data_IF_234290242644
#
_entry.id   IF_234290242644
#
_cell.length_a   1.000
_cell.length_b   1.000
_cell.length_c   1.000
_cell.angle_alpha   90.00
_cell.angle_beta   90.00
_cell.angle_gamma   90.00
#
_symmetry.space_group_name_H-M   'P 1'
#
loop_
_entity.id
_entity.type
_entity.pdbx_description
1 polymer ?
#
# COMPACT_ATOMS: atom_id res chain seq x y z
N UNK A 1 -6.12 -5.69 0.47
CA UNK A 1 -4.28 -5.12 0.71
C UNK A 1 -4.32 -5.27 2.28
N UNK A 2 -3.39 -6.35 2.64
CA UNK A 2 -3.39 -6.50 4.07
C UNK A 2 -2.01 -5.38 4.19
N UNK A 3 -1.50 -5.44 5.40
CA UNK A 3 -0.98 -4.62 6.63
C UNK A 3 -0.53 -5.14 7.48
N UNK A 4 1.39 -4.59 7.55
CA UNK A 4 1.19 -4.92 8.59
C UNK A 4 2.54 -3.97 9.36
N UNK A 5 2.30 -3.50 10.86
CA UNK A 5 2.32 -2.31 11.65
C UNK A 5 3.98 -3.40 12.49
N UNK A 6 5.22 -2.75 12.26
CA UNK A 6 5.79 -3.08 13.41
C UNK A 6 5.81 -2.98 15.18
N UNK A 7 5.01 -1.79 14.89
CA UNK A 7 4.63 -1.70 16.63
C UNK A 7 3.32 -0.96 16.48
N UNK A 8 2.93 -1.22 17.94
CA UNK A 8 1.46 -0.90 17.87
C UNK A 8 0.82 0.50 17.67
N UNK A 9 0.50 0.62 17.01
CA UNK A 9 0.04 2.07 16.41
C UNK A 9 -1.79 2.09 16.10
N UNK A 10 -1.85 2.83 17.43
CA UNK A 10 -3.29 3.31 17.31
C UNK A 10 -3.61 4.66 17.71
N UNK A 11 -4.13 5.40 16.55
CA UNK A 11 -4.45 6.92 16.55
C UNK A 11 -5.12 7.43 17.38
N UNK A 12 -5.86 6.79 18.32
CA UNK A 12 -7.15 7.28 19.12
C UNK A 12 -7.05 7.26 20.52
N UNK A 13 -5.90 6.17 20.98
CA UNK A 13 -6.01 5.69 22.82
C UNK A 13 -4.60 6.81 23.77
N UNK A 14 -3.41 7.17 22.76
CA UNK A 14 -3.04 8.02 22.89
C UNK A 14 -2.66 9.59 22.49
N UNK A 15 -2.15 10.50 23.21
CA UNK A 15 -1.96 11.78 23.02
C UNK A 15 -0.81 11.94 22.25
N UNK A 16 0.26 11.07 22.85
CA UNK A 16 2.02 11.04 22.33
C UNK A 16 1.96 10.58 20.96
N UNK A 17 2.89 11.46 20.66
CA UNK A 17 3.31 11.33 19.25
C UNK A 17 4.23 9.78 19.32
N UNK A 18 3.71 9.22 17.87
CA UNK A 18 3.90 7.89 17.80
C UNK A 18 4.31 6.95 16.00
N UNK A 19 5.27 6.47 16.32
CA UNK A 19 5.98 6.39 14.52
C UNK A 19 5.98 5.18 14.23
N UNK A 20 5.42 4.26 13.51
CA UNK A 20 5.53 3.01 13.13
C UNK A 20 5.96 3.11 11.92
N UNK A 21 7.06 1.98 11.46
CA UNK A 21 7.21 1.59 9.99
C UNK A 21 5.87 0.01 10.07
N UNK A 22 5.99 0.39 8.90
CA UNK A 22 5.10 -0.86 8.27
C UNK A 22 4.84 -0.88 6.25
N UNK A 23 4.54 -2.16 6.04
CA UNK A 23 4.90 -2.96 5.20
C UNK A 23 3.33 -3.09 4.66
N UNK A 24 2.97 -2.88 3.35
CA UNK A 24 1.65 -3.55 3.03
C UNK A 24 2.02 -4.58 2.01
N UNK A 25 0.79 -5.44 1.41
CA UNK A 25 0.85 -6.48 0.24
C UNK A 25 -0.31 -6.93 0.01
N UNK A 26 -0.58 -7.10 -0.98
CA UNK A 26 -2.42 -7.40 -1.59
C UNK A 26 -2.31 -7.77 -3.29
N UNK A 27 -3.26 -8.51 -3.63
CA UNK A 27 -3.66 -8.38 -4.68
C UNK A 27 -4.50 -7.27 -5.72
N UNK A 28 -4.72 -6.71 -6.53
CA UNK A 28 -5.05 -5.57 -7.37
C UNK A 28 -5.60 -5.88 -8.65
N UNK A 29 -6.85 -5.22 -9.19
CA UNK A 29 -7.58 -5.42 -10.19
C UNK A 29 -7.26 -3.33 -11.10
N UNK A 30 -6.71 -3.68 -11.81
CA UNK A 30 -6.59 -1.85 -12.15
C UNK A 30 -6.81 -2.21 -13.81
N UNK A 31 -7.40 -1.14 -14.51
CA UNK A 31 -8.55 -1.01 -15.88
C UNK A 31 -7.75 0.20 -16.20
N UNK A 32 -7.05 0.37 -17.20
CA UNK A 32 -6.65 0.94 -18.63
C UNK A 32 -7.25 1.09 -20.12
N UNK A 33 -7.65 1.83 -20.42
CA UNK A 33 -8.82 1.97 -21.13
C UNK A 33 -10.28 0.94 -20.88
N UNK A 34 -10.12 -0.02 -22.38
CA UNK A 34 -10.89 -1.45 -21.97
C UNK A 34 -10.35 -2.49 -21.49
N UNK A 35 -8.88 -2.31 -21.21
CA UNK A 35 -8.09 -3.45 -20.47
C UNK A 35 -8.04 -3.75 -18.90
N UNK A 36 -8.32 -4.88 -18.49
CA UNK A 36 -8.17 -5.04 -17.11
C UNK A 36 -7.05 -6.02 -17.19
N UNK A 37 -6.21 -5.87 -15.74
CA UNK A 37 -5.05 -6.40 -15.49
C UNK A 37 -5.24 -6.45 -13.90
N UNK A 38 -4.24 -7.98 -13.68
CA UNK A 38 -3.70 -7.63 -12.16
C UNK A 38 -2.84 -7.47 -11.78
N UNK A 39 -2.41 -6.82 -10.67
CA UNK A 39 -1.19 -6.56 -10.27
C UNK A 39 -1.35 -7.31 -8.89
N UNK A 40 -0.04 -7.16 -8.46
CA UNK A 40 0.21 -7.55 -6.73
C UNK A 40 1.19 -6.32 -6.08
N UNK A 41 -0.03 -5.12 -5.86
CA UNK A 41 0.93 -3.81 -4.90
C UNK A 41 1.50 -4.29 -3.69
N UNK A 42 2.55 -4.10 -3.85
CA UNK A 42 3.71 -4.16 -2.20
C UNK A 42 4.49 -3.24 -2.16
N UNK A 43 4.52 -2.64 -0.73
CA UNK A 43 5.02 -1.44 -0.45
C UNK A 43 5.82 -1.07 1.15
N UNK A 44 6.30 -0.30 1.38
CA UNK A 44 6.54 -0.54 3.06
C UNK A 44 6.52 1.47 3.42
N UNK A 45 6.40 1.75 4.44
CA UNK A 45 6.11 2.90 4.73
C UNK A 45 6.25 3.48 6.00
N UNK A 46 6.31 4.48 6.56
CA UNK A 46 6.38 5.04 7.71
C UNK A 46 5.06 5.83 8.25
N UNK A 47 4.52 5.67 9.50
CA UNK A 47 3.45 5.85 10.16
C UNK A 47 3.83 6.93 10.77
N UNK A 48 3.22 8.31 11.36
CA UNK A 48 3.45 9.30 12.24
C UNK A 48 2.16 9.67 12.68
N UNK A 49 1.74 9.49 13.60
CA UNK A 49 0.31 10.31 14.58
C UNK A 49 1.43 11.24 15.34
N UNK A 50 0.93 12.67 14.87
CA UNK A 50 1.32 13.66 16.22
C UNK A 50 0.37 13.85 17.04
N UNK A 51 -0.73 13.63 17.30
CA UNK A 51 -2.02 13.34 17.99
C UNK A 51 -3.06 13.06 18.14
N UNK A 52 -3.89 12.46 18.68
CA UNK A 52 -5.47 11.68 18.68
C UNK A 52 -5.82 12.39 17.16
N UNK A 53 -6.14 10.92 16.23
CA UNK A 53 -7.02 10.99 14.95
C UNK A 53 -5.88 11.39 13.58
N UNK A 54 -5.04 12.16 13.85
CA UNK A 54 -4.75 12.54 12.79
C UNK A 54 -3.53 11.51 12.33
N UNK A 55 -2.85 10.80 11.39
CA UNK A 55 -2.03 10.12 11.00
C UNK A 55 -1.49 10.69 9.80
N UNK A 56 -0.26 10.80 9.57
CA UNK A 56 0.36 10.85 8.33
C UNK A 56 1.21 9.81 8.35
N UNK A 57 1.47 9.27 6.61
CA UNK A 57 1.97 8.09 6.14
C UNK A 57 2.87 8.53 5.06
N UNK A 58 4.17 8.20 5.09
CA UNK A 58 4.92 8.17 4.34
C UNK A 58 5.11 6.89 3.06
N UNK A 59 4.81 6.12 2.04
CA UNK A 59 4.39 5.19 1.21
C UNK A 59 5.06 5.23 0.10
N UNK A 60 6.38 4.11 0.52
CA UNK A 60 6.75 3.70 -0.99
C UNK A 60 6.22 2.52 -1.32
N UNK A 61 5.44 2.45 -2.52
CA UNK A 61 4.69 1.20 -2.86
C UNK A 61 4.97 1.13 -4.58
N UNK A 62 5.48 -0.61 -4.77
CA UNK A 62 5.60 -1.36 -5.71
C UNK A 62 4.46 -1.91 -6.50
N UNK A 63 4.42 -2.22 -7.73
CA UNK A 63 3.38 -2.74 -8.26
C UNK A 63 3.92 -3.43 -9.12
N UNK A 64 3.25 -5.22 -9.14
CA UNK A 64 4.35 -6.22 -10.15
C UNK A 64 2.75 -6.39 -11.12
N UNK A 65 2.93 -6.05 -11.95
CA UNK A 65 2.15 -6.27 -13.41
C UNK A 65 2.22 -7.33 -13.82
N UNK A 66 1.49 -8.14 -14.24
CA UNK A 66 1.08 -9.46 -15.04
C UNK A 66 1.44 -8.98 -16.60
N UNK A 67 1.46 -7.86 -17.16
CA UNK A 67 0.75 -7.67 -18.15
C UNK A 67 1.86 -6.98 -19.36
N UNK A 68 2.06 -7.24 -20.22
CA UNK A 68 3.82 -6.96 -21.22
C UNK A 68 3.17 -5.77 -21.83
N UNK A 69 2.01 -4.37 -21.33
CA UNK A 69 0.96 -3.94 -22.57
C UNK A 69 1.34 -2.52 -21.63
N UNK A 70 2.28 -2.15 -20.95
CA UNK A 70 1.99 -1.20 -20.27
C UNK A 70 3.34 0.27 -20.67
N UNK A 71 4.25 -0.38 -21.68
CA UNK A 71 5.06 0.89 -21.94
C UNK A 71 5.25 0.45 -23.46
N UNK A 72 4.45 -0.25 -24.38
CA UNK A 72 4.36 -0.18 -25.68
C UNK A 72 5.74 -0.82 -26.31
N UNK A 73 6.79 -1.48 -25.74
CA UNK A 73 7.88 -1.96 -25.64
C UNK A 73 8.13 -3.29 -26.10
N UNK A 74 8.46 -3.59 -27.20
CA UNK A 74 8.31 -4.69 -27.91
C UNK A 74 10.09 -5.39 -27.18
N UNK A 75 9.84 -6.05 -26.46
CA UNK A 75 11.05 -6.86 -25.80
C UNK A 75 11.74 -7.68 -26.94
N UNK A 76 13.29 -7.69 -27.40
CA UNK A 76 13.60 -8.52 -28.56
C UNK A 76 13.47 -10.44 -28.54
N UNK A 77 12.36 -10.47 -29.08
CA UNK A 77 11.73 -11.53 -29.09
C UNK A 77 12.97 -12.95 -29.00
N UNK A 78 13.53 -13.73 -28.37
CA UNK A 78 14.11 -14.86 -27.92
C UNK A 78 13.40 -15.94 -27.82
N UNK A 79 11.99 -16.22 -28.33
CA UNK A 79 11.24 -17.68 -28.30
C UNK A 79 10.92 -17.81 -26.71
N UNK A 80 11.53 -17.43 -25.59
CA UNK A 80 11.29 -17.62 -24.25
C UNK A 80 10.80 -16.24 -23.43
N UNK A 81 9.39 -16.43 -23.44
CA UNK A 81 8.77 -16.13 -22.45
C UNK A 81 8.58 -15.73 -20.93
N UNK A 82 9.77 -15.58 -19.74
CA UNK A 82 9.00 -16.51 -18.46
C UNK A 82 8.90 -15.35 -18.29
N UNK A 83 7.64 -16.48 -17.35
CA UNK A 83 6.60 -16.00 -16.20
C UNK A 83 7.25 -15.31 -15.10
N UNK A 84 8.29 -14.79 -14.89
CA UNK A 84 8.84 -14.06 -13.68
C UNK A 84 9.63 -13.17 -14.46
N UNK A 85 10.20 -13.26 -15.05
CA UNK A 85 11.49 -11.77 -15.97
C UNK A 85 10.53 -11.10 -17.31
N UNK A 86 10.94 -9.87 -16.86
CA UNK A 86 10.09 -9.37 -18.03
C UNK A 86 8.29 -8.96 -17.90
N UNK A 87 8.31 -8.35 -16.76
CA UNK A 87 6.77 -7.83 -16.51
C UNK A 87 6.96 -6.19 -16.15
N UNK A 88 6.32 -5.35 -16.07
CA UNK A 88 6.64 -3.90 -16.00
C UNK A 88 6.12 -3.69 -14.56
N UNK A 89 6.95 -3.03 -14.09
CA UNK A 89 7.06 -2.61 -12.58
C UNK A 89 7.31 -1.04 -12.80
N UNK A 90 5.62 -0.58 -11.63
CA UNK A 90 5.58 0.67 -11.06
C UNK A 90 5.71 0.99 -9.68
N UNK A 91 6.73 2.14 -9.54
CA UNK A 91 6.71 2.66 -8.04
C UNK A 91 5.85 3.99 -7.81
N UNK A 92 5.39 4.12 -6.64
CA UNK A 92 4.43 5.20 -5.99
C UNK A 92 5.10 5.43 -5.14
N UNK A 93 5.35 6.67 -4.90
CA UNK A 93 5.86 7.54 -3.79
C UNK A 93 5.00 8.31 -3.11
N UNK A 94 4.28 8.72 -1.94
CA UNK A 94 3.40 8.97 -1.55
C UNK A 94 3.23 9.65 -0.09
N UNK A 95 2.77 11.03 0.29
CA UNK A 95 2.14 11.63 1.24
C UNK A 95 1.06 11.55 1.40
N UNK A 96 0.70 10.56 2.67
CA UNK A 96 -0.69 10.06 3.19
C UNK A 96 -1.11 11.06 4.46
N UNK A 97 -2.26 11.71 4.17
CA UNK A 97 -2.83 12.13 5.19
C UNK A 97 -4.66 11.33 5.85
N UNK A 98 -4.63 10.80 7.31
CA UNK A 98 -5.60 10.15 7.63
C UNK A 98 -6.13 11.23 8.71
N UNK A 99 -7.82 10.89 8.78
CA UNK A 99 -8.34 12.05 9.55
C UNK A 99 -9.18 10.99 10.28
N UNK A 100 -8.89 10.03 11.54
CA UNK A 100 -10.09 9.65 11.92
C UNK A 100 -10.98 10.21 12.59
N UNK A 101 -12.75 9.94 12.09
CA UNK A 101 -14.02 10.24 12.05
C UNK A 101 -13.93 10.31 14.19
N UNK A 102 -14.70 11.13 14.96
CA UNK A 102 -14.97 10.59 15.78
C UNK A 102 -16.32 9.64 15.78
N UNK A 103 -16.77 8.45 16.40
CA UNK A 103 -17.53 7.50 16.53
C UNK A 103 -17.64 7.49 17.94
N UNK A 104 -18.95 8.31 18.51
CA UNK A 104 -19.51 7.75 19.89
C UNK A 104 -20.06 6.58 19.99
N UNK A 105 -20.03 5.88 19.31
CA UNK A 105 -20.55 4.58 19.56
C UNK A 105 -19.52 3.61 20.09
N UNK A 106 -19.30 3.22 21.24
CA UNK A 106 -18.24 2.49 22.18
C UNK A 106 -16.84 2.00 21.65
N UNK A 107 -15.49 2.30 21.86
CA UNK A 107 -14.64 2.01 22.30
C UNK A 107 -15.18 0.60 22.53
N UNK A 108 -14.89 -0.47 21.61
CA UNK A 108 -14.92 -2.15 21.88
C UNK A 108 -14.01 -2.57 23.07
N UNK A 109 -14.38 -2.71 24.30
CA UNK A 109 -12.83 -2.96 25.31
C UNK A 109 -12.60 -4.19 25.17
N UNK A 110 -11.94 -4.67 23.55
CA UNK A 110 -10.90 -5.57 24.12
C UNK A 110 -9.88 -5.71 24.64
N UNK A 111 -9.80 -5.97 25.51
CA UNK A 111 -9.11 -6.55 26.67
C UNK A 111 -9.27 -5.23 28.17
N UNK A 112 -9.66 -5.72 28.62
CA UNK A 112 -9.59 -5.30 30.62
C UNK A 112 -8.42 -6.20 30.53
#
# INVERSE_FOLDING_TARGET
>A
MGEFNFFSFNPTSTRKPKLSPYVNAGVGVAQMGTSYFLHIPFGGGLKFTPGQRHTFALEWRLHKTFNDTIDDYSSPDDGRKPFLHNNDWFSFIGLIYTYRIPNNSYICPAYK
#
